data_IF_033097660343
#
_entry.id   IF_033097660343
#
_cell.length_a   1.000
_cell.length_b   1.000
_cell.length_c   1.000
_cell.angle_alpha   90.00
_cell.angle_beta   90.00
_cell.angle_gamma   90.00
#
_symmetry.space_group_name_H-M   'P 1'
#
loop_
_entity.id
_entity.type
_entity.pdbx_description
1 polymer ?
#
# COMPACT_ATOMS: atom_id res chain seq x y z
N UNK A 1 17.36 0.21 3.33
CA UNK A 1 16.74 0.89 3.49
C UNK A 1 15.73 -0.38 3.45
N UNK A 2 14.95 -0.11 4.07
CA UNK A 2 13.57 -0.84 4.51
C UNK A 2 12.20 -0.04 4.04
N UNK A 3 11.04 -0.86 3.62
CA UNK A 3 9.44 -0.21 3.41
C UNK A 3 9.34 -1.90 4.16
N UNK A 4 7.97 -1.08 5.08
CA UNK A 4 7.45 -1.99 5.52
C UNK A 4 5.62 -1.18 5.16
N UNK A 5 4.83 -2.03 5.20
CA UNK A 5 3.33 -1.96 5.15
C UNK A 5 2.47 -2.59 6.41
N UNK A 6 2.08 -2.22 7.59
CA UNK A 6 1.30 -2.70 7.83
C UNK A 6 0.20 -2.75 7.98
N UNK A 7 -0.95 -3.84 8.30
CA UNK A 7 -2.41 -3.86 8.66
C UNK A 7 -2.84 -3.57 9.58
N UNK A 8 -3.50 -3.34 10.52
CA UNK A 8 -4.23 -3.13 11.66
C UNK A 8 -5.81 -3.84 11.63
N UNK A 9 -6.26 -4.83 12.40
CA UNK A 9 -7.63 -4.99 12.23
C UNK A 9 -8.00 -5.00 13.59
N UNK A 10 -8.91 -4.05 13.71
CA UNK A 10 -10.11 -3.78 14.75
C UNK A 10 -11.42 -4.24 14.95
N UNK A 11 -11.59 -5.30 15.71
CA UNK A 11 -13.02 -6.00 15.58
C UNK A 11 -13.64 -4.47 16.62
N UNK A 12 -13.09 -3.99 18.10
CA UNK A 12 -13.50 -2.72 18.67
C UNK A 12 -12.68 -1.32 18.24
N UNK A 13 -12.80 -0.53 18.87
CA UNK A 13 -11.80 0.62 18.91
C UNK A 13 -12.12 1.65 17.87
N UNK A 14 -12.69 1.28 16.71
CA UNK A 14 -12.57 1.74 15.70
C UNK A 14 -13.00 3.15 15.63
N UNK A 15 -13.19 3.63 16.32
CA UNK A 15 -13.04 5.07 16.51
C UNK A 15 -12.06 5.46 16.57
N UNK A 16 -11.07 5.08 17.71
CA UNK A 16 -9.61 5.23 17.93
C UNK A 16 -8.63 5.26 16.71
N UNK A 17 -9.15 4.12 15.98
CA UNK A 17 -8.03 3.56 14.82
C UNK A 17 -8.63 4.56 13.71
N UNK A 18 -9.72 5.31 13.61
CA UNK A 18 -9.88 6.29 12.81
C UNK A 18 -9.37 7.77 13.01
N UNK A 19 -9.00 7.75 14.27
CA UNK A 19 -8.14 9.35 14.65
C UNK A 19 -6.81 9.09 14.74
N UNK A 20 -6.38 7.51 14.13
CA UNK A 20 -4.75 7.68 14.12
C UNK A 20 -3.97 8.21 12.67
N UNK A 21 -5.22 8.45 11.80
CA UNK A 21 -5.27 8.52 10.58
C UNK A 21 -4.71 10.11 10.39
N UNK A 22 -5.01 11.11 11.97
CA UNK A 22 -4.47 12.31 12.11
C UNK A 22 -3.37 12.21 13.24
N UNK A 23 -3.72 11.53 14.30
CA UNK A 23 -2.61 11.84 15.57
C UNK A 23 -1.90 11.08 15.30
N UNK A 24 -1.62 9.81 14.71
CA UNK A 24 -0.02 9.61 14.15
C UNK A 24 1.02 9.88 13.32
N UNK A 25 0.60 10.99 13.27
CA UNK A 25 2.04 12.11 13.02
C UNK A 25 2.69 12.17 14.27
N UNK A 26 2.13 12.40 15.59
CA UNK A 26 3.14 12.63 16.44
C UNK A 26 4.13 11.74 16.43
N UNK A 27 4.21 10.06 16.24
CA UNK A 27 5.14 9.23 16.14
C UNK A 27 6.19 9.47 15.10
N UNK A 28 5.68 10.01 14.08
CA UNK A 28 6.68 10.07 12.82
C UNK A 28 7.32 11.67 12.56
N UNK A 29 6.97 12.44 12.54
CA UNK A 29 6.81 13.89 12.55
C UNK A 29 8.57 14.78 12.79
N UNK A 30 8.92 13.75 13.97
CA UNK A 30 10.24 14.27 14.54
C UNK A 30 11.30 12.92 14.50
N UNK A 31 10.55 11.82 13.57
CA UNK A 31 11.19 10.61 13.53
C UNK A 31 12.29 10.62 12.51
N UNK A 32 13.31 10.93 13.05
CA UNK A 32 14.79 11.14 12.12
C UNK A 32 15.37 9.77 11.23
N UNK A 33 14.65 8.25 12.09
CA UNK A 33 14.62 7.59 11.25
C UNK A 33 13.83 6.57 10.29
N UNK A 34 12.82 7.49 10.24
CA UNK A 34 11.78 7.08 8.81
C UNK A 34 12.21 8.50 8.02
N UNK A 35 12.30 8.06 6.80
CA UNK A 35 12.14 9.11 5.37
C UNK A 35 10.97 9.58 4.60
N UNK A 36 9.83 8.51 5.03
CA UNK A 36 8.53 8.68 4.38
C UNK A 36 7.51 7.89 5.30
N UNK A 37 6.26 8.67 5.57
CA UNK A 37 5.20 7.82 6.20
C UNK A 37 4.10 7.69 6.02
N UNK A 38 3.36 7.08 5.90
CA UNK A 38 1.74 7.47 5.05
C UNK A 38 0.83 6.41 6.32
N UNK A 39 0.06 7.03 7.05
CA UNK A 39 -1.43 6.37 7.97
C UNK A 39 -2.51 5.84 6.89
N UNK A 40 -3.12 5.36 6.51
CA UNK A 40 -3.83 4.58 5.38
C UNK A 40 -5.24 4.36 5.86
N UNK A 41 -6.25 4.57 5.43
CA UNK A 41 -7.52 4.12 5.35
C UNK A 41 -7.40 3.02 4.18
N UNK A 42 -8.37 1.75 4.51
CA UNK A 42 -8.77 0.70 3.64
C UNK A 42 -10.07 0.91 3.14
N UNK A 43 -10.08 -0.05 1.43
CA UNK A 43 -11.50 -0.09 1.19
C UNK A 43 -11.64 -1.08 1.53
N UNK A 44 -13.25 -1.16 1.37
CA UNK A 44 -13.97 -2.78 1.66
C UNK A 44 -14.24 -3.97 0.97
N UNK A 45 -15.26 -4.51 0.91
CA UNK A 45 -15.46 -5.87 -0.07
C UNK A 45 -15.96 -4.86 -1.34
N UNK A 46 -15.39 -5.30 -2.45
CA UNK A 46 -15.43 -4.53 -3.88
C UNK A 46 -14.22 -3.50 -4.06
N UNK A 47 -13.56 -3.07 -3.53
CA UNK A 47 -12.56 -2.12 -4.11
C UNK A 47 -12.80 -1.31 -3.28
N UNK A 48 -12.45 0.30 -3.77
CA UNK A 48 -11.77 1.27 -2.94
C UNK A 48 -13.20 2.35 -2.86
N UNK A 49 -14.61 2.16 -2.94
CA UNK A 49 -15.66 2.63 -3.18
C UNK A 49 -16.38 2.71 -1.46
N UNK A 50 -16.69 1.87 -0.90
CA UNK A 50 -16.43 2.05 0.51
C UNK A 50 -15.55 1.92 1.80
N UNK A 51 -15.40 2.54 2.70
CA UNK A 51 -14.45 2.61 3.44
C UNK A 51 -14.58 1.36 4.13
N UNK A 52 -13.18 0.34 4.56
CA UNK A 52 -13.48 -0.62 5.36
C UNK A 52 -12.69 -0.06 7.04
N UNK A 53 -13.55 0.66 7.62
CA UNK A 53 -13.53 1.27 9.25
C UNK A 53 -12.81 0.20 10.35
N UNK A 54 -12.96 -1.07 9.74
CA UNK A 54 -11.97 -2.22 10.70
C UNK A 54 -11.07 -2.13 10.25
N UNK A 55 -10.19 -1.89 9.17
CA UNK A 55 -8.77 -1.79 8.95
C UNK A 55 -7.80 -0.74 8.20
N UNK A 56 -6.91 -0.51 8.97
CA UNK A 56 -6.50 0.75 8.83
C UNK A 56 -4.80 0.45 8.06
N UNK A 57 -3.81 0.75 7.46
CA UNK A 57 -2.20 0.42 6.82
C UNK A 57 -1.63 1.56 7.40
N UNK A 58 -0.70 1.06 7.59
CA UNK A 58 0.75 2.45 7.95
C UNK A 58 2.04 1.83 7.33
N UNK A 59 2.02 2.52 6.00
CA UNK A 59 3.38 2.55 4.97
C UNK A 59 4.44 3.22 5.72
N UNK A 60 6.08 2.75 5.58
CA UNK A 60 6.64 3.67 6.43
C UNK A 60 7.80 3.30 5.49
N UNK A 61 9.03 4.15 5.10
CA UNK A 61 10.16 4.10 4.29
C UNK A 61 11.24 4.20 5.81
N UNK A 62 12.61 3.48 6.06
CA UNK A 62 13.08 3.26 6.82
C UNK A 62 14.56 3.18 6.52
N UNK A 63 15.48 4.41 6.96
CA UNK A 63 17.00 4.74 6.99
C UNK A 63 17.61 3.11 6.94
N UNK A 64 17.22 2.90 8.00
CA UNK A 64 17.83 1.12 8.03
C UNK A 64 16.86 0.29 9.27
N UNK A 65 16.94 -0.74 8.62
CA UNK A 65 15.93 -2.21 8.70
C UNK A 65 16.24 -2.18 10.40
N UNK A 66 17.42 -2.10 10.88
CA UNK A 66 17.24 -2.37 12.64
C UNK A 66 15.88 -1.58 13.30
N UNK A 67 15.68 -0.02 12.45
CA UNK A 67 15.24 0.55 13.09
C UNK A 67 13.38 0.37 13.23
N UNK A 68 13.24 -0.48 11.53
CA UNK A 68 12.10 -1.12 11.29
C UNK A 68 11.70 -1.95 12.52
N UNK A 69 12.55 -2.87 13.06
CA UNK A 69 12.26 -3.89 14.04
C UNK A 69 12.00 -3.56 15.48
N UNK A 70 13.10 -2.20 15.83
CA UNK A 70 12.67 -1.69 17.03
C UNK A 70 11.67 -0.61 17.06
N UNK A 71 11.16 -0.16 15.94
CA UNK A 71 9.57 0.43 15.91
C UNK A 71 8.45 -0.77 16.23
N UNK A 72 8.28 -1.77 15.85
CA UNK A 72 7.16 -2.66 15.61
C UNK A 72 7.53 -3.47 16.72
N UNK A 73 8.69 -3.44 17.47
CA UNK A 73 8.30 -4.12 19.37
C UNK A 73 8.27 -3.42 19.94
N UNK A 74 8.99 -2.32 20.22
CA UNK A 74 9.13 -1.43 20.97
C UNK A 74 8.51 0.14 21.31
N UNK A 75 7.95 0.55 20.27
CA UNK A 75 7.48 1.62 19.98
C UNK A 75 6.20 1.86 21.08
N UNK A 76 6.23 3.02 21.53
CA UNK A 76 5.24 3.89 22.18
C UNK A 76 3.62 3.50 20.85
N UNK A 77 3.71 3.64 19.41
CA UNK A 77 2.68 3.42 18.87
C UNK A 77 2.29 1.54 18.59
N UNK A 78 3.67 1.04 18.68
CA UNK A 78 3.22 -0.67 18.55
C UNK A 78 2.50 -1.23 19.67
N UNK A 79 3.33 -0.59 21.16
CA UNK A 79 2.48 -0.63 22.61
C UNK A 79 0.56 -0.54 22.33
N UNK A 80 0.57 0.70 21.50
CA UNK A 80 -1.20 0.95 21.49
C UNK A 80 -1.78 -0.01 20.29
N UNK A 81 -1.04 -0.13 19.36
CA UNK A 81 -1.62 -0.84 18.52
C UNK A 81 -1.83 -2.49 19.37
N UNK A 82 -1.17 -2.98 20.02
CA UNK A 82 -1.39 -4.43 20.79
C UNK A 82 -2.44 -4.05 21.90
N UNK A 83 -2.53 -3.04 22.18
CA UNK A 83 -3.68 -2.86 23.08
C UNK A 83 -4.86 -3.12 22.43
N UNK A 84 -5.31 -2.61 21.32
CA UNK A 84 -6.66 -1.92 21.11
C UNK A 84 -6.97 -2.63 19.46
N UNK A 85 -6.14 -3.10 18.53
CA UNK A 85 -6.09 -4.12 17.64
C UNK A 85 -6.41 -5.64 18.29
N UNK A 86 -6.88 -6.14 16.92
CA UNK A 86 -7.28 -7.77 17.15
C UNK A 86 -6.13 -8.76 16.51
N UNK A 87 -5.27 -8.15 15.74
CA UNK A 87 -4.72 -8.74 14.50
C UNK A 87 -3.90 -7.24 14.05
N UNK A 88 -2.67 -8.09 13.54
CA UNK A 88 -1.55 -7.18 13.09
C UNK A 88 -0.95 -8.03 11.64
N UNK A 89 -0.41 -7.25 10.60
CA UNK A 89 0.08 -8.27 9.60
C UNK A 89 0.98 -7.20 8.93
N UNK A 90 2.70 -7.34 9.21
CA UNK A 90 3.43 -6.77 8.64
C UNK A 90 4.27 -7.33 7.19
N UNK A 91 4.22 -6.35 6.42
CA UNK A 91 4.74 -6.86 5.17
C UNK A 91 6.33 -5.88 5.19
N UNK A 92 7.68 -6.87 5.21
CA UNK A 92 8.69 -6.08 5.13
C UNK A 92 9.24 -6.04 4.21
N UNK A 93 9.63 -5.16 3.30
CA UNK A 93 9.86 -5.74 1.90
C UNK A 93 11.38 -4.68 1.16
N UNK A 94 11.83 -4.26 0.31
CA UNK A 94 12.86 -3.67 0.03
C UNK A 94 12.04 -3.30 -2.24
N UNK A 95 12.31 -2.28 -2.71
CA UNK A 95 11.94 -1.66 -3.32
C UNK A 95 13.37 -2.01 -4.35
N UNK A 96 12.15 -3.18 -5.50
CA UNK A 96 13.28 -3.11 -6.71
C UNK A 96 12.72 -2.34 -7.99
N UNK A 97 11.59 -1.42 -8.33
CA UNK A 97 11.47 -0.71 -8.89
C UNK A 97 10.58 0.24 -8.92
N UNK A 98 10.58 1.63 -8.72
CA UNK A 98 9.89 2.93 -8.43
C UNK A 98 9.95 3.85 -9.49
N UNK A 99 8.65 3.97 -9.86
CA UNK A 99 7.95 5.21 -10.88
C UNK A 99 7.00 5.88 -10.46
N UNK A 100 7.56 7.25 -10.68
CA UNK A 100 6.44 8.08 -10.52
C UNK A 100 6.77 8.91 -8.95
N UNK A 101 5.74 9.88 -8.68
CA UNK A 101 5.79 10.36 -7.22
C UNK A 101 4.75 10.25 -6.25
N UNK A 102 4.97 10.17 -4.60
CA UNK A 102 3.65 10.62 -3.76
C UNK A 102 4.52 11.78 -2.96
N UNK A 103 3.55 12.69 -3.55
CA UNK A 103 3.39 14.05 -2.48
C UNK A 103 5.22 14.86 -3.14
N UNK A 104 4.98 14.49 -4.42
CA UNK A 104 6.37 15.10 -5.09
C UNK A 104 7.36 14.84 -5.20
N UNK A 105 7.76 13.45 -4.47
CA UNK A 105 8.89 12.82 -4.29
C UNK A 105 8.46 11.54 -4.94
N UNK A 106 9.83 10.60 -4.90
CA UNK A 106 10.03 9.18 -4.86
C UNK A 106 10.54 8.69 -3.94
N UNK A 107 9.36 8.14 -2.52
CA UNK A 107 9.88 7.76 -1.83
C UNK A 107 10.96 6.32 -1.79
N UNK A 108 10.91 5.88 -2.68
CA UNK A 108 11.22 4.11 -2.86
C UNK A 108 12.52 4.35 -3.75
N UNK A 109 14.08 4.52 -3.16
CA UNK A 109 15.06 4.17 -3.63
C UNK A 109 15.50 2.87 -3.91
N UNK A 110 15.53 2.46 -5.24
CA UNK A 110 15.87 1.30 -5.61
C UNK A 110 17.06 0.80 -5.68
N UNK A 111 18.17 0.22 -5.21
CA UNK A 111 19.53 -0.30 -5.04
C UNK A 111 19.46 -1.12 -6.36
N UNK A 112 20.21 -0.43 -7.53
CA UNK A 112 20.74 -1.31 -8.89
C UNK A 112 21.29 -1.97 -8.78
N UNK A 113 22.39 -2.32 -7.90
CA UNK A 113 22.83 -3.64 -7.29
C UNK A 113 22.36 -4.91 -6.80
N UNK A 114 21.45 -4.68 -6.31
CA UNK A 114 21.32 -6.02 -5.74
C UNK A 114 20.60 -7.01 -6.69
N UNK A 115 20.72 -8.28 -6.49
CA UNK A 115 20.47 -9.40 -6.95
C UNK A 115 18.73 -9.49 -6.30
N UNK A 116 18.01 -9.93 -7.21
CA UNK A 116 16.11 -10.18 -6.87
C UNK A 116 16.25 -11.67 -7.15
N UNK A 117 15.75 -12.22 -6.25
CA UNK A 117 15.35 -13.77 -6.43
C UNK A 117 14.31 -14.10 -7.10
N UNK A 118 13.98 -14.75 -7.97
CA UNK A 118 12.62 -15.04 -9.19
C UNK A 118 11.42 -15.82 -7.99
N UNK A 119 11.81 -16.59 -7.20
CA UNK A 119 11.15 -17.12 -6.44
C UNK A 119 10.57 -16.29 -5.24
N UNK A 120 10.58 -14.83 -5.07
CA UNK A 120 10.27 -14.14 -3.52
C UNK A 120 9.20 -13.87 -4.45
N UNK A 121 8.07 -13.52 -3.07
CA UNK A 121 6.92 -13.34 -3.43
C UNK A 121 7.45 -11.52 -3.66
N UNK A 122 6.23 -11.01 -4.54
CA UNK A 122 6.12 -9.60 -4.59
C UNK A 122 5.26 -8.77 -3.97
N UNK A 123 5.74 -7.47 -3.62
CA UNK A 123 4.86 -6.63 -3.14
C UNK A 123 4.58 -5.69 -4.55
N UNK A 124 3.37 -5.23 -4.57
CA UNK A 124 3.11 -3.92 -5.74
C UNK A 124 2.09 -2.59 -4.94
N UNK A 125 2.51 -1.65 -5.06
CA UNK A 125 2.08 -0.68 -4.92
C UNK A 125 1.54 -0.29 -5.69
N UNK A 126 0.37 0.48 -6.44
CA UNK A 126 0.04 1.19 -7.63
C UNK A 126 -0.47 2.49 -6.89
N UNK A 127 -0.39 3.90 -7.04
CA UNK A 127 -1.33 4.96 -6.42
C UNK A 127 -1.20 5.99 -7.54
N UNK A 128 -2.46 6.61 -7.24
CA UNK A 128 -3.00 7.56 -8.32
C UNK A 128 -3.57 8.96 -7.45
N UNK A 129 -3.34 10.12 -7.62
CA UNK A 129 -3.66 11.39 -7.06
C UNK A 129 -5.02 11.39 -8.15
N UNK A 130 -6.24 11.83 -8.51
CA UNK A 130 -7.06 11.54 -9.21
C UNK A 130 -7.38 13.48 -9.31
N UNK A 131 -7.62 13.67 -10.24
CA UNK A 131 -7.80 15.07 -10.61
C UNK A 131 -9.51 15.66 -10.37
N UNK A 132 -9.60 16.51 -9.35
CA UNK A 132 -10.59 17.13 -9.12
C UNK A 132 -11.94 17.08 -10.22
N UNK A 133 -11.32 17.44 -11.49
CA UNK A 133 -12.59 17.19 -12.35
C UNK A 133 -12.72 16.24 -13.70
N UNK A 134 -11.89 14.92 -12.86
CA UNK A 134 -12.08 13.17 -13.15
C UNK A 134 -12.88 12.32 -12.90
N UNK A 135 -12.90 13.11 -11.54
CA UNK A 135 -13.21 11.92 -9.85
C UNK A 135 -14.33 10.98 -10.64
N UNK A 136 -15.64 11.89 -11.39
CA UNK A 136 -16.67 10.88 -12.04
C UNK A 136 -16.86 10.16 -12.89
N UNK A 137 -15.77 10.73 -13.75
CA UNK A 137 -15.12 9.45 -14.80
C UNK A 137 -14.35 8.87 -14.69
N UNK A 138 -13.28 8.37 -13.20
CA UNK A 138 -12.38 7.82 -12.87
C UNK A 138 -13.53 6.70 -12.29
N UNK A 139 -14.35 7.28 -11.06
CA UNK A 139 -15.67 6.39 -10.48
C UNK A 139 -16.52 4.97 -11.64
N UNK A 140 -16.75 5.70 -12.31
CA UNK A 140 -17.37 5.42 -13.40
C UNK A 140 -16.45 3.80 -14.16
N UNK A 141 -15.48 4.30 -14.37
CA UNK A 141 -14.37 3.21 -14.86
C UNK A 141 -13.43 2.23 -14.49
N UNK A 142 -13.56 2.64 -12.85
CA UNK A 142 -12.48 1.97 -12.08
C UNK A 142 -13.06 0.41 -11.53
N UNK A 143 -14.17 0.39 -11.67
CA UNK A 143 -15.02 -1.11 -10.80
C UNK A 143 -14.53 -2.16 -11.39
N UNK A 144 -14.49 -2.11 -12.68
CA UNK A 144 -13.59 -3.67 -13.23
C UNK A 144 -11.80 -3.90 -12.94
N UNK A 145 -11.21 -3.05 -13.01
CA UNK A 145 -9.77 -2.97 -12.07
C UNK A 145 -9.82 -3.97 -11.27
N UNK A 146 -10.55 -3.26 -10.16
CA UNK A 146 -10.75 -3.98 -8.85
C UNK A 146 -10.87 -5.67 -8.99
N UNK A 147 -12.31 -5.84 -9.91
CA UNK A 147 -12.30 -7.12 -10.08
C UNK A 147 -11.48 -8.40 -10.78
N UNK A 148 -10.28 -7.37 -11.37
CA UNK A 148 -9.48 -7.80 -12.73
C UNK A 148 -8.23 -8.58 -11.36
N UNK A 149 -7.87 -7.52 -10.36
CA UNK A 149 -6.84 -8.41 -9.42
C UNK A 149 -7.64 -9.19 -8.31
N UNK A 150 -8.64 -9.29 -7.87
CA UNK A 150 -9.27 -10.15 -7.02
C UNK A 150 -8.99 -11.74 -7.84
N UNK A 151 -9.49 -11.89 -8.88
CA UNK A 151 -9.43 -12.99 -9.94
C UNK A 151 -8.37 -13.50 -10.80
N UNK A 152 -6.84 -12.50 -10.31
CA UNK A 152 -5.83 -13.12 -10.91
C UNK A 152 -5.72 -13.83 -10.58
N UNK A 153 -4.57 -14.59 -11.43
CA UNK A 153 -3.62 -16.15 -11.18
C UNK A 153 -2.48 -15.62 -10.17
N UNK A 154 -1.94 -16.20 -9.10
CA UNK A 154 -0.95 -15.49 -8.67
C UNK A 154 -1.06 -14.61 -7.15
N UNK A 155 -2.12 -14.03 -7.36
CA UNK A 155 -2.57 -13.19 -6.24
C UNK A 155 -2.58 -13.53 -4.98
N UNK A 156 -1.77 -13.34 -4.21
CA UNK A 156 -2.11 -13.69 -2.50
C UNK A 156 -2.66 -12.65 -1.81
N UNK A 157 -2.46 -11.77 -1.80
CA UNK A 157 -3.16 -10.41 -1.07
C UNK A 157 -3.51 -9.62 -2.28
N UNK A 158 -4.33 -8.72 -1.66
CA UNK A 158 -4.72 -7.51 -2.43
C UNK A 158 -5.33 -6.24 -1.51
N UNK A 159 -5.67 -5.02 -1.31
CA UNK A 159 -6.05 -4.32 -0.34
C UNK A 159 -6.24 -2.73 -0.62
N UNK A 160 -6.73 -2.63 -1.27
CA UNK A 160 -7.17 -0.70 -1.94
C UNK A 160 -6.76 0.01 -0.11
N UNK A 161 -5.97 0.85 -0.54
CA UNK A 161 -5.58 2.24 0.81
C UNK A 161 -5.61 3.31 -0.02
N UNK A 162 -5.73 4.39 0.91
CA UNK A 162 -5.86 5.80 0.46
C UNK A 162 -5.78 6.55 2.10
N UNK A 163 -5.11 8.07 1.50
CA UNK A 163 -5.25 8.97 2.47
C UNK A 163 -6.62 9.65 2.77
N UNK A 164 -7.18 9.82 1.47
CA UNK A 164 -8.10 10.77 1.79
C UNK A 164 -9.47 10.02 0.89
N UNK A 165 -10.45 9.48 1.31
CA UNK A 165 -11.39 8.96 0.41
C UNK A 165 -11.97 9.91 -0.88
N UNK A 166 -12.10 9.07 -2.24
CA UNK A 166 -12.49 9.35 -3.50
C UNK A 166 -11.18 10.39 -4.14
N UNK A 167 -9.79 10.47 -3.55
CA UNK A 167 -8.96 11.45 -3.86
C UNK A 167 -7.50 11.05 -4.43
N UNK A 168 -6.92 10.27 -3.43
CA UNK A 168 -5.78 9.69 -3.31
C UNK A 168 -5.48 7.99 -3.15
N UNK A 169 -5.98 7.71 -3.94
CA UNK A 169 -6.07 5.67 -4.27
C UNK A 169 -5.03 5.32 -4.15
N UNK A 170 -4.96 3.89 -3.65
CA UNK A 170 -3.51 3.48 -3.65
C UNK A 170 -4.45 2.10 -3.58
N UNK A 171 -3.84 0.90 -3.61
CA UNK A 171 -3.82 -0.67 -4.32
C UNK A 171 -2.06 -1.12 -3.67
N UNK A 172 -2.51 -1.83 -2.38
CA UNK A 172 -1.18 -2.70 -2.20
C UNK A 172 -1.29 -3.83 -2.68
N UNK A 173 -0.45 -4.69 -3.32
CA UNK A 173 -0.69 -6.36 -3.66
C UNK A 173 0.41 -7.37 -3.42
N UNK A 174 0.57 -8.57 -3.18
CA UNK A 174 1.23 -9.52 -2.91
C UNK A 174 1.09 -10.45 -3.95
N UNK A 175 1.94 -10.84 -4.59
CA UNK A 175 2.10 -12.23 -5.56
C UNK A 175 3.22 -12.81 -5.23
N UNK A 176 2.61 -13.83 -5.91
CA UNK A 176 3.62 -15.13 -5.42
C UNK A 176 5.35 -14.88 -6.31
N UNK A 177 5.29 -14.84 -7.34
CA UNK A 177 6.37 -14.12 -7.80
C UNK A 177 6.37 -13.09 -9.27
N UNK A 178 7.41 -12.73 -9.58
CA UNK A 178 7.84 -11.86 -11.11
C UNK A 178 6.72 -12.35 -11.69
N UNK A 179 6.37 -13.83 -12.54
CA UNK A 179 5.74 -14.07 -13.30
C UNK A 179 4.44 -13.74 -13.30
N UNK A 180 3.55 -14.11 -12.08
CA UNK A 180 2.23 -13.78 -12.12
C UNK A 180 1.72 -12.30 -12.13
N UNK A 181 2.81 -11.03 -11.73
CA UNK A 181 2.74 -10.03 -11.90
C UNK A 181 2.72 -9.69 -13.80
N UNK A 182 3.81 -10.40 -14.16
CA UNK A 182 4.00 -9.80 -15.61
C UNK A 182 3.01 -10.64 -16.22
N UNK A 183 2.12 -11.73 -16.21
CA UNK A 183 0.77 -12.56 -16.74
C UNK A 183 -0.28 -11.32 -16.36
N UNK A 184 -0.22 -11.08 -15.39
CA UNK A 184 -1.36 -10.01 -14.92
C UNK A 184 -1.39 -9.05 -15.21
N UNK A 185 -0.34 -8.01 -15.54
CA UNK A 185 -0.03 -6.78 -16.37
C UNK A 185 0.13 -6.98 -17.89
N UNK A 186 0.26 -8.31 -18.70
CA UNK A 186 0.21 -8.04 -19.97
C UNK A 186 -0.88 -9.36 -20.90
N UNK A 187 -1.76 -9.70 -19.68
CA UNK A 187 -2.45 -10.82 -20.23
C UNK A 187 -4.18 -10.75 -20.09
N UNK A 188 -4.00 -9.48 -18.60
CA UNK A 188 -5.20 -9.14 -17.97
C UNK A 188 -5.79 -8.15 -19.12
N UNK A 189 -7.01 -8.51 -20.16
CA UNK A 189 -7.20 -7.42 -20.73
C UNK A 189 -8.05 -5.77 -20.21
N UNK A 190 -8.93 -6.47 -18.99
CA UNK A 190 -9.51 -5.30 -18.28
C UNK A 190 -8.71 -4.36 -17.84
N UNK A 191 -7.05 -5.29 -17.34
CA UNK A 191 -6.14 -4.45 -16.49
C UNK A 191 -5.49 -3.77 -17.75
N UNK A 192 -5.14 -3.88 -19.01
CA UNK A 192 -4.80 -3.52 -20.13
C UNK A 192 -5.84 -2.17 -20.91
N UNK A 193 -6.73 -2.12 -20.51
CA UNK A 193 -7.58 -1.28 -20.88
C UNK A 193 -7.89 -0.44 -19.99
N UNK A 194 -7.53 -0.47 -18.90
CA UNK A 194 -7.71 0.64 -17.60
C UNK A 194 -6.56 1.34 -17.94
N UNK A 195 -5.51 0.42 -17.80
CA UNK A 195 -4.07 1.69 -18.17
C UNK A 195 -4.32 2.55 -18.95
N UNK A 196 -4.80 2.06 -20.58
CA UNK A 196 -4.77 2.95 -21.67
C UNK A 196 -5.67 4.21 -21.48
N UNK A 197 -7.01 3.84 -20.61
CA UNK A 197 -7.89 4.57 -20.23
C UNK A 197 -7.52 5.75 -19.37
N UNK A 198 -6.71 5.35 -18.20
CA UNK A 198 -5.58 6.39 -17.54
C UNK A 198 -5.21 7.18 -18.59
N UNK A 199 -4.47 6.86 -19.37
CA UNK A 199 -3.56 7.88 -20.13
C UNK A 199 -3.95 8.83 -21.10
N UNK A 200 -5.09 8.16 -21.76
CA UNK A 200 -6.08 8.84 -22.91
C UNK A 200 -7.11 10.10 -21.66
N UNK A 201 -7.38 9.82 -20.54
CA UNK A 201 -8.27 10.29 -19.99
C UNK A 201 -7.51 11.40 -19.18
N UNK A 202 -6.30 11.23 -18.92
CA UNK A 202 -5.33 11.46 -17.69
C UNK A 202 -6.06 12.17 -16.28
N UNK A 203 -6.32 11.08 -15.86
CA UNK A 203 -7.32 11.05 -14.59
C UNK A 203 -6.40 11.34 -13.62
N UNK A 204 -5.28 11.40 -13.63
CA UNK A 204 -3.77 11.50 -12.41
C UNK A 204 -3.81 12.97 -12.47
N UNK A 205 -3.42 13.66 -11.64
CA UNK A 205 -2.49 14.37 -11.29
C UNK A 205 -1.08 14.62 -10.37
N UNK A 206 -0.81 12.80 -10.29
CA UNK A 206 0.39 12.76 -9.39
C UNK A 206 -0.01 11.15 -9.59
N UNK A 207 0.88 10.23 -10.32
CA UNK A 207 1.00 8.79 -10.24
C UNK A 207 2.35 8.20 -9.21
N UNK A 208 2.08 7.03 -9.34
CA UNK A 208 3.68 6.38 -8.62
C UNK A 208 3.01 5.03 -8.64
N UNK A 209 4.13 4.05 -9.24
CA UNK A 209 4.02 2.69 -9.32
C UNK A 209 5.31 1.77 -8.64
N UNK A 210 5.41 1.09 -7.89
CA UNK A 210 6.55 0.78 -7.11
C UNK A 210 6.73 -0.73 -7.31
N UNK A 211 7.25 -1.62 -7.17
CA UNK A 211 7.76 -3.03 -7.29
C UNK A 211 8.32 -3.15 -6.05
N UNK A 212 8.15 -4.13 -5.33
CA UNK A 212 9.03 -4.58 -4.07
C UNK A 212 9.39 -6.26 -3.74
N UNK A 213 11.11 -6.63 -3.54
CA UNK A 213 10.76 -7.87 -2.81
C UNK A 213 10.68 -8.01 -1.41
N UNK A 214 9.73 -8.96 -1.06
CA UNK A 214 9.09 -9.24 0.33
C UNK A 214 10.09 -10.31 0.71
N UNK A 215 10.86 -9.79 1.99
CA UNK A 215 11.98 -10.36 2.71
C UNK A 215 11.21 -11.04 3.91
N UNK A 216 10.13 -10.73 4.30
CA UNK A 216 9.52 -11.07 5.56
C UNK A 216 8.06 -10.59 5.34
N UNK A 217 7.17 -11.94 6.40
CA UNK A 217 5.94 -11.60 6.46
C UNK A 217 5.63 -11.95 7.68
N UNK A 218 5.71 -10.88 8.36
CA UNK A 218 4.88 -10.81 10.28
C UNK A 218 3.59 -11.04 10.21
N UNK A 219 3.45 -11.76 11.32
CA UNK A 219 1.61 -12.44 11.66
C UNK A 219 1.14 -12.20 12.88
N UNK A 220 0.54 -11.21 13.83
CA UNK A 220 0.47 -11.14 15.28
C UNK A 220 -1.30 -10.75 15.49
N UNK A 221 -1.15 -12.00 16.47
CA UNK A 221 -3.11 -11.52 16.91
C UNK A 221 -2.69 -11.11 18.33
N UNK A 222 -3.69 -10.53 19.05
CA UNK A 222 -3.72 -9.85 19.97
C UNK A 222 -4.76 -10.05 21.05
#
# INVERSE_FOLDING_TARGET
MAVSISFFHFESNKFWAFKQMVEAKKYFSNNDKVSFYKMLGTGGKGGFIYPDLSVYSLLCVWKKSEFLNEFIENSNHAKEIKKKAKKRIDYIMEPIFSNGLWDNINPFKVNENRETKKENKIGVITRGKIKLSKQIDFWLNVSSASDAIKNADGVEFYKGIGELPLLSQATFSVWKNHKSIGDFAYKNKAHSEIIKKTKERKWYSEDLFARFEITEIKTQGF
#
